data_IF_249177281765
#
_entry.id   IF_249177281765
#
_cell.length_a   1.000
_cell.length_b   1.000
_cell.length_c   1.000
_cell.angle_alpha   90.00
_cell.angle_beta   90.00
_cell.angle_gamma   90.00
#
_symmetry.space_group_name_H-M   'P 1'
#
loop_
_entity.id
_entity.type
_entity.pdbx_description
1 polymer ?
#
# COMPACT_ATOMS: atom_id res chain seq x y z
N UNK A 1 -23.74 12.57 -6.54
CA UNK A 1 -23.05 13.17 -5.57
C UNK A 1 -21.81 12.33 -5.61
N UNK A 2 -21.03 12.81 -5.18
CA UNK A 2 -19.76 12.61 -5.17
C UNK A 2 -19.35 12.13 -3.56
N UNK A 3 -19.24 10.92 -3.52
CA UNK A 3 -18.71 10.45 -2.08
C UNK A 3 -18.65 11.33 -0.90
N UNK A 4 -19.41 12.20 -0.13
CA UNK A 4 -19.32 13.33 1.32
C UNK A 4 -17.73 12.68 2.06
N UNK A 5 -17.62 11.22 1.86
CA UNK A 5 -16.04 10.90 2.60
C UNK A 5 -14.98 11.16 2.10
N UNK A 6 -14.77 11.33 0.87
CA UNK A 6 -13.76 11.68 -0.34
C UNK A 6 -13.83 13.20 -0.10
N UNK A 7 -14.53 14.50 0.01
CA UNK A 7 -14.71 15.30 -0.04
C UNK A 7 -14.45 16.09 1.71
N UNK A 8 -14.70 15.15 2.32
CA UNK A 8 -14.70 15.63 4.30
C UNK A 8 -12.91 15.46 4.53
N UNK A 9 -12.55 14.43 3.98
CA UNK A 9 -10.84 13.96 4.11
C UNK A 9 -10.36 15.51 3.98
N UNK A 10 -9.46 15.40 5.25
CA UNK A 10 -8.71 16.89 5.22
C UNK A 10 -7.17 16.59 4.27
N UNK A 11 -7.37 15.89 3.54
CA UNK A 11 -6.44 14.83 2.42
C UNK A 11 -6.74 15.28 0.69
N UNK A 12 -8.12 15.06 0.58
CA UNK A 12 -8.69 15.31 -0.73
C UNK A 12 -8.22 16.43 -1.26
N UNK A 13 -7.81 17.45 -0.72
CA UNK A 13 -7.06 18.81 -1.32
C UNK A 13 -5.67 18.21 -2.10
N UNK A 14 -5.25 17.30 -1.64
CA UNK A 14 -3.64 17.12 -1.69
C UNK A 14 -3.60 16.16 -3.00
N UNK A 15 -4.43 15.85 -3.60
CA UNK A 15 -5.10 14.99 -4.81
C UNK A 15 -5.35 15.61 -6.02
N UNK A 16 -5.09 17.19 -5.91
CA UNK A 16 -5.59 17.80 -6.88
C UNK A 16 -5.19 17.57 -8.45
N UNK A 17 -4.35 16.49 -8.93
CA UNK A 17 -4.09 16.48 -9.66
C UNK A 17 -5.01 15.31 -10.53
N UNK A 18 -5.73 14.99 -11.73
CA UNK A 18 -6.25 14.10 -12.07
C UNK A 18 -6.19 12.60 -12.10
N UNK A 19 -5.89 12.19 -10.54
CA UNK A 19 -5.82 10.83 -9.95
C UNK A 19 -6.64 11.07 -8.67
N UNK A 20 -7.70 10.21 -8.73
CA UNK A 20 -8.95 9.89 -7.60
C UNK A 20 -8.83 8.98 -7.12
N UNK A 21 -7.89 8.47 -6.28
CA UNK A 21 -7.56 6.96 -5.26
C UNK A 21 -8.89 6.97 -5.26
N UNK A 22 -9.12 5.60 -4.93
CA UNK A 22 -10.44 5.19 -4.72
C UNK A 22 -10.44 4.17 -3.37
N UNK A 23 -10.99 3.93 -1.98
CA UNK A 23 -10.79 3.09 -1.40
C UNK A 23 -11.08 1.63 -2.23
N UNK A 24 -10.42 0.69 -1.70
CA UNK A 24 -10.85 -0.61 -2.00
C UNK A 24 -10.96 -2.14 -0.95
N UNK A 25 -10.94 -3.05 -1.06
CA UNK A 25 -10.78 -4.21 -0.42
C UNK A 25 -9.74 -4.70 0.39
N UNK A 26 -8.84 -3.64 -0.34
CA UNK A 26 -7.20 -4.29 0.18
C UNK A 26 -6.99 -2.75 0.83
N UNK A 27 -7.86 -1.54 1.46
CA UNK A 27 -7.72 -0.60 2.07
C UNK A 27 -6.84 0.38 1.76
N UNK A 28 -6.72 0.81 0.10
CA UNK A 28 -5.85 1.56 -0.74
C UNK A 28 -6.06 3.46 0.31
N UNK A 29 -7.00 3.73 0.16
CA UNK A 29 -7.15 4.85 1.05
C UNK A 29 -6.51 4.79 2.61
N UNK A 30 -7.51 3.80 3.23
CA UNK A 30 -6.63 3.89 4.43
C UNK A 30 -5.53 3.81 5.05
N UNK A 31 -4.70 3.26 4.37
CA UNK A 31 -3.58 2.87 3.99
C UNK A 31 -2.58 4.42 3.63
N UNK A 32 -3.06 5.27 2.26
CA UNK A 32 -2.22 6.38 2.68
C UNK A 32 -2.42 6.93 3.60
N UNK A 33 -4.03 7.18 4.29
CA UNK A 33 -4.26 7.98 5.14
C UNK A 33 -3.51 7.92 6.29
N UNK A 34 -3.11 6.77 6.64
CA UNK A 34 -1.84 6.27 7.46
C UNK A 34 -0.87 6.83 7.71
N UNK A 35 0.00 6.38 5.89
CA UNK A 35 1.05 7.05 5.96
C UNK A 35 1.28 9.06 6.06
N UNK A 36 -0.01 9.39 5.39
CA UNK A 36 0.67 10.72 5.49
C UNK A 36 0.47 11.47 7.19
N UNK A 37 -1.25 10.82 7.63
CA UNK A 37 -1.01 11.48 8.86
C UNK A 37 0.46 11.26 9.84
N UNK A 38 1.17 10.21 9.59
CA UNK A 38 2.05 9.94 10.60
C UNK A 38 3.19 10.48 10.07
N UNK A 39 4.04 10.68 8.53
CA UNK A 39 4.57 12.00 8.31
C UNK A 39 4.01 13.33 8.61
N UNK A 40 3.14 13.62 8.06
CA UNK A 40 2.60 15.27 8.59
C UNK A 40 3.10 15.15 10.30
N UNK A 41 2.42 14.16 11.15
CA UNK A 41 3.56 14.23 12.38
C UNK A 41 4.98 14.57 12.42
N UNK A 42 5.52 13.29 11.93
CA UNK A 42 6.56 13.67 12.25
C UNK A 42 7.37 14.91 11.65
N UNK A 43 6.98 14.78 10.43
CA UNK A 43 7.61 16.49 9.94
C UNK A 43 7.29 18.04 10.52
N UNK A 44 6.29 17.76 11.01
CA UNK A 44 5.96 19.39 12.10
C UNK A 44 6.32 18.64 13.18
N UNK A 45 6.92 18.20 14.09
CA UNK A 45 7.81 17.47 15.20
C UNK A 45 9.40 17.91 15.04
N UNK A 46 9.66 17.87 13.52
CA UNK A 46 11.10 17.93 13.43
C UNK A 46 11.97 19.38 12.52
N UNK A 47 9.72 20.43 12.33
CA UNK A 47 9.96 21.39 11.79
C UNK A 47 10.10 21.62 10.41
N UNK A 48 9.87 20.81 9.94
CA UNK A 48 10.37 20.55 8.35
C UNK A 48 9.13 20.54 7.35
N UNK A 49 9.58 21.73 6.11
CA UNK A 49 8.55 21.72 5.36
C UNK A 49 8.37 20.40 4.43
N UNK A 50 7.10 19.69 3.75
CA UNK A 50 7.00 18.38 2.97
C UNK A 50 7.92 18.36 1.68
N UNK A 51 8.89 19.48 0.99
CA UNK A 51 9.22 18.94 -0.07
C UNK A 51 10.74 18.52 0.97
N UNK A 52 11.28 19.07 2.14
CA UNK A 52 12.57 18.69 2.52
C UNK A 52 12.61 17.54 3.70
N UNK A 53 11.37 16.67 3.25
CA UNK A 53 10.84 15.57 3.45
C UNK A 53 11.42 14.45 2.47
N UNK A 54 12.47 14.05 2.67
CA UNK A 54 13.19 12.49 1.56
C UNK A 54 12.38 11.03 2.38
N UNK A 55 11.58 10.43 1.13
CA UNK A 55 10.76 9.46 1.41
C UNK A 55 11.49 8.87 0.36
N UNK A 56 11.63 7.00 1.01
CA UNK A 56 12.19 6.03 -0.04
C UNK A 56 10.78 4.81 0.03
N UNK A 57 10.15 4.57 -1.39
CA UNK A 57 8.95 3.95 -1.12
C UNK A 57 9.69 2.55 -2.15
N UNK A 58 9.89 1.50 -0.87
CA UNK A 58 10.62 0.25 -1.49
C UNK A 58 9.83 -0.96 -1.69
N UNK A 59 9.56 -1.60 -3.08
CA UNK A 59 8.75 -1.92 -3.48
C UNK A 59 7.53 -0.96 -3.83
N UNK A 60 8.28 -0.36 -4.75
CA UNK A 60 6.77 0.90 -4.88
C UNK A 60 5.97 0.53 -6.23
N UNK A 61 6.13 -0.47 -7.05
CA UNK A 61 5.14 -1.45 -7.98
C UNK A 61 5.15 0.29 -9.25
N UNK A 62 3.94 0.28 -9.73
CA UNK A 62 3.60 1.48 -10.65
C UNK A 62 3.60 3.19 -10.01
N UNK A 63 4.16 2.58 -8.54
CA UNK A 63 3.95 4.16 -7.68
C UNK A 63 2.31 5.01 -7.02
N UNK A 64 1.39 4.23 -7.85
CA UNK A 64 0.12 4.90 -7.92
C UNK A 64 -0.44 4.94 -6.79
N UNK A 65 -0.31 3.99 -5.60
CA UNK A 65 -0.74 4.15 -4.27
C UNK A 65 0.12 4.49 -3.06
N UNK A 66 1.17 4.77 -3.46
CA UNK A 66 2.24 5.63 -2.60
C UNK A 66 2.72 6.57 -3.33
N UNK A 67 3.68 5.99 -3.86
CA UNK A 67 4.33 7.48 -4.42
C UNK A 67 4.14 8.50 -5.44
N UNK A 68 3.17 8.17 -6.17
CA UNK A 68 2.56 9.39 -6.76
C UNK A 68 1.78 10.30 -5.83
N UNK A 69 1.16 10.01 -5.54
CA UNK A 69 0.12 10.49 -3.91
C UNK A 69 1.01 11.47 -3.37
N UNK A 70 2.14 11.02 -2.40
CA UNK A 70 2.81 11.55 -1.74
C UNK A 70 3.91 12.10 -2.61
N UNK A 71 4.23 12.72 -3.88
CA UNK A 71 4.60 13.33 -4.12
C UNK A 71 3.69 14.62 -4.95
N UNK A 72 2.52 14.41 -4.95
CA UNK A 72 1.39 15.40 -5.11
C UNK A 72 1.28 15.73 -3.99
N UNK A 73 1.42 15.18 -2.90
CA UNK A 73 1.33 16.07 -1.34
C UNK A 73 2.62 17.44 -1.32
N UNK A 74 3.71 17.22 -2.60
CA UNK A 74 4.81 18.06 -2.33
C UNK A 74 6.36 17.58 -1.18
N UNK A 75 6.17 16.08 -1.07
CA UNK A 75 7.12 15.46 -0.68
C UNK A 75 7.92 15.04 -1.68
N UNK A 76 9.76 14.66 -1.42
CA UNK A 76 10.51 14.39 -2.39
C UNK A 76 10.23 12.88 -2.27
N UNK A 77 10.01 12.03 -2.90
CA UNK A 77 9.96 10.59 -3.30
C UNK A 77 11.53 9.93 -4.23
N UNK A 78 11.75 8.98 -3.55
CA UNK A 78 13.10 7.78 -5.04
C UNK A 78 11.51 6.50 -4.51
N UNK A 79 11.06 6.09 -5.20
CA UNK A 79 10.37 4.71 -5.62
C UNK A 79 11.67 3.99 -6.31
N UNK A 80 11.75 3.08 -5.38
CA UNK A 80 12.39 1.64 -6.05
C UNK A 80 12.01 0.30 -5.85
N UNK A 81 11.76 0.14 -7.56
CA UNK A 81 11.68 -1.59 -7.58
C UNK A 81 12.13 -2.58 -8.28
N UNK A 82 11.96 -3.43 -8.44
CA UNK A 82 12.77 -4.82 -9.51
C UNK A 82 12.29 -4.94 -10.99
N UNK A 83 10.77 -4.47 -10.83
CA UNK A 83 10.18 -4.91 -11.97
C UNK A 83 10.46 -3.65 -12.81
N UNK A 84 10.72 -4.18 -13.85
CA UNK A 84 10.92 -2.93 -14.88
C UNK A 84 9.84 -2.60 -15.69
N UNK A 85 8.63 -3.75 -15.61
CA UNK A 85 7.62 -3.06 -16.32
C UNK A 85 6.83 -2.16 -15.41
N UNK A 86 6.85 -2.46 -14.18
CA UNK A 86 6.32 -1.32 -13.07
C UNK A 86 6.54 -0.37 -13.31
N UNK A 87 7.92 0.01 -13.06
CA UNK A 87 9.04 1.24 -13.20
C UNK A 87 8.53 1.75 -14.21
N UNK A 88 8.66 1.25 -15.58
CA UNK A 88 8.40 2.26 -16.95
C UNK A 88 6.75 2.30 -16.93
N UNK A 89 5.71 1.69 -16.25
CA UNK A 89 4.84 2.28 -16.46
C UNK A 89 4.95 3.53 -15.09
N UNK A 90 5.48 3.43 -13.85
CA UNK A 90 5.49 4.07 -12.72
C UNK A 90 6.07 5.76 -13.43
N UNK A 91 6.87 5.64 -14.49
CA UNK A 91 7.42 6.65 -15.05
C UNK A 91 6.22 7.36 -16.02
N UNK A 92 5.36 6.84 -16.88
CA UNK A 92 4.31 6.91 -17.37
C UNK A 92 3.19 7.72 -17.02
N UNK A 93 3.00 7.27 -15.76
CA UNK A 93 2.16 7.57 -14.75
C UNK A 93 2.10 8.98 -13.91
N UNK A 94 3.29 9.40 -13.63
CA UNK A 94 3.42 10.50 -12.83
C UNK A 94 4.30 11.27 -14.06
N UNK A 95 3.55 12.10 -15.03
CA UNK A 95 4.09 13.45 -15.98
C UNK A 95 4.35 14.85 -15.25
N UNK A 96 5.46 14.62 -15.53
CA UNK A 96 5.72 16.24 -14.92
C UNK A 96 5.85 16.83 -13.30
N UNK A 97 6.08 15.87 -13.24
CA UNK A 97 6.18 15.54 -11.10
C UNK A 97 7.78 15.72 -11.16
N UNK A 98 8.15 16.86 -10.72
CA UNK A 98 9.89 16.79 -10.26
C UNK A 98 10.32 16.60 -9.17
N UNK A 99 9.34 16.08 -8.26
CA UNK A 99 10.06 15.31 -6.74
C UNK A 99 9.59 14.28 -6.82
N UNK A 100 9.34 13.48 -8.16
CA UNK A 100 9.12 11.95 -7.85
C UNK A 100 10.38 11.48 -8.92
N UNK A 101 11.56 10.37 -8.20
CA UNK A 101 12.17 9.46 -9.60
C UNK A 101 11.60 8.21 -8.85
N UNK A 102 11.97 7.21 -10.17
CA UNK A 102 11.62 5.84 -10.18
C UNK A 102 13.11 4.85 -10.26
N UNK A 103 13.69 4.49 -9.62
CA UNK A 103 14.41 3.19 -10.08
C UNK A 103 14.77 2.09 -10.07
N UNK A 104 14.85 1.61 -11.31
CA UNK A 104 14.69 -0.24 -11.51
C UNK A 104 15.73 -0.42 -10.36
N UNK A 105 15.50 -0.60 -9.58
CA UNK A 105 16.67 -1.60 -8.36
C UNK A 105 15.47 -2.06 -7.21
N UNK A 106 16.55 -3.72 -6.53
CA UNK A 106 16.22 -4.08 -4.40
C UNK A 106 17.04 -2.59 -4.24
N UNK A 107 16.07 -2.92 -3.14
CA UNK A 107 16.92 -2.06 -2.00
C UNK A 107 18.40 -2.88 -1.11
N UNK A 108 18.71 -3.98 -1.35
CA UNK A 108 19.69 -4.70 -1.20
C UNK A 108 20.46 -4.51 -1.86
N UNK A 109 20.67 -4.46 -3.27
CA UNK A 109 21.63 -3.54 -4.81
C UNK A 109 22.21 -2.24 -4.04
N UNK A 110 21.61 -1.40 -3.32
CA UNK A 110 21.32 0.26 -2.82
C UNK A 110 22.22 0.20 -1.77
N UNK A 111 22.96 1.22 -2.13
CA UNK A 111 24.04 1.71 -0.51
C UNK A 111 23.73 2.46 0.26
N UNK A 112 22.48 3.13 1.00
CA UNK A 112 21.68 4.11 0.94
C UNK A 112 22.21 4.21 2.75
N UNK A 113 22.64 5.18 2.78
CA UNK A 113 23.54 6.04 4.64
C UNK A 113 22.93 6.85 5.16
N UNK A 114 21.71 6.90 6.09
CA UNK A 114 21.04 7.94 6.75
C UNK A 114 20.53 8.95 5.48
N UNK A 115 20.07 8.79 4.20
CA UNK A 115 19.25 9.45 3.16
C UNK A 115 18.00 9.97 3.37
N UNK A 116 17.09 9.05 3.98
CA UNK A 116 15.88 9.55 4.20
C UNK A 116 15.53 9.59 5.48
N UNK A 117 14.57 10.49 5.46
CA UNK A 117 13.66 10.76 6.61
C UNK A 117 12.63 9.85 7.04
N UNK A 118 11.89 9.49 5.94
CA UNK A 118 11.03 7.91 6.03
C UNK A 118 11.08 7.25 4.67
N UNK A 119 10.98 5.89 5.59
CA UNK A 119 10.80 4.70 4.46
C UNK A 119 9.64 3.87 4.75
N UNK A 120 9.01 3.45 3.61
CA UNK A 120 7.88 2.94 3.46
C UNK A 120 8.12 1.51 2.61
N UNK A 121 7.24 0.48 3.52
CA UNK A 121 7.73 -0.33 2.75
C UNK A 121 6.37 -1.15 3.03
N UNK A 122 5.68 -1.18 1.59
CA UNK A 122 3.85 -1.40 2.02
C UNK A 122 3.85 -2.93 0.95
N UNK A 123 3.54 -4.01 1.88
CA UNK A 123 3.18 -4.99 0.64
C UNK A 123 4.14 -5.81 0.15
N UNK A 124 4.91 -5.97 0.78
CA UNK A 124 6.71 -6.36 0.38
C UNK A 124 7.15 -7.29 1.32
N UNK A 125 7.25 -7.24 2.76
CA UNK A 125 7.64 -8.59 3.65
C UNK A 125 7.22 -9.75 3.48
N UNK A 126 6.08 -10.03 2.78
CA UNK A 126 5.57 -11.18 2.78
C UNK A 126 6.33 -11.76 1.50
N UNK A 127 6.49 -11.32 0.74
CA UNK A 127 7.28 -11.77 -0.56
C UNK A 127 9.09 -12.15 -0.71
N UNK A 128 9.58 -11.80 0.76
CA UNK A 128 10.66 -11.84 0.56
C UNK A 128 11.00 -13.20 1.72
N UNK A 129 12.00 -14.08 1.39
CA UNK A 129 12.42 -15.02 2.26
C UNK A 129 13.12 -14.58 2.96
N UNK A 130 14.06 -13.59 3.30
CA UNK A 130 14.55 -12.40 4.34
C UNK A 130 14.21 -11.93 4.66
N UNK A 131 13.36 -10.95 5.61
CA UNK A 131 12.65 -9.85 5.47
C UNK A 131 13.26 -8.84 6.62
N UNK A 132 14.61 -9.90 6.85
CA UNK A 132 15.04 -9.10 8.40
C UNK A 132 16.24 -8.81 7.39
N UNK A 133 16.84 -9.42 6.11
CA UNK A 133 17.84 -8.27 5.35
C UNK A 133 17.15 -7.07 4.63
N UNK A 134 16.14 -7.17 4.34
CA UNK A 134 15.30 -5.92 3.98
C UNK A 134 15.21 -4.96 5.04
N UNK A 135 15.10 -5.27 6.13
CA UNK A 135 14.41 -4.30 7.51
C UNK A 135 15.90 -3.38 7.60
N UNK A 136 17.00 -4.46 7.60
CA UNK A 136 18.35 -3.74 7.93
C UNK A 136 19.09 -2.63 7.06
N UNK A 137 18.29 -3.25 5.53
CA UNK A 137 18.88 -1.98 4.84
C UNK A 137 17.89 -0.65 4.38
N UNK A 138 16.87 -0.85 5.06
CA UNK A 138 15.65 -0.08 5.44
C UNK A 138 16.40 0.86 6.90
N UNK A 139 16.67 0.28 7.97
CA UNK A 139 17.03 0.81 8.84
C UNK A 139 19.25 1.87 8.52
N UNK A 140 19.62 0.99 7.54
CA UNK A 140 20.61 1.52 7.23
C UNK A 140 20.59 3.28 5.78
N UNK A 141 19.06 2.85 5.17
CA UNK A 141 18.61 4.33 4.27
C UNK A 141 17.96 5.38 5.42
N UNK A 142 17.34 5.26 6.41
CA UNK A 142 16.69 5.91 7.41
C UNK A 142 17.64 6.57 8.34
N UNK A 143 17.66 8.27 8.24
CA UNK A 143 18.55 9.05 9.12
C UNK A 143 17.64 8.02 10.71
N UNK A 144 18.55 9.00 11.80
CA UNK A 144 18.78 8.74 13.04
C UNK A 144 16.59 9.45 13.20
N UNK A 145 16.08 8.95 14.04
CA UNK A 145 14.64 9.20 14.39
C UNK A 145 13.59 9.09 13.47
N UNK A 146 14.68 8.76 12.11
CA UNK A 146 13.56 8.46 10.82
C UNK A 146 12.45 7.75 11.34
N UNK A 147 11.24 8.07 10.58
CA UNK A 147 9.69 7.06 10.30
C UNK A 147 10.38 5.92 9.47
N UNK A 148 9.77 4.62 9.87
CA UNK A 148 9.44 3.64 9.04
C UNK A 148 7.94 3.33 9.05
N UNK A 149 7.28 2.96 7.69
CA UNK A 149 6.01 2.74 7.84
C UNK A 149 6.05 1.29 6.56
N UNK A 150 5.05 0.85 7.52
CA UNK A 150 5.51 -0.58 6.73
C UNK A 150 3.51 -1.12 6.86
N UNK A 151 3.25 -1.97 5.70
CA UNK A 151 2.12 -2.89 6.21
C UNK A 151 2.24 -4.37 5.17
N UNK A 152 1.78 -5.18 5.79
CA UNK A 152 2.14 -6.92 5.63
C UNK A 152 0.34 -7.18 5.72
N UNK A 153 0.18 -8.37 5.13
CA UNK A 153 -1.12 -9.16 5.23
C UNK A 153 -1.18 -9.86 6.51
N UNK A 154 -2.21 -10.25 6.89
CA UNK A 154 -2.61 -10.87 7.98
C UNK A 154 -2.58 -12.49 7.63
N UNK A 155 -1.10 -13.25 7.45
CA UNK A 155 -1.17 -14.72 6.93
C UNK A 155 -2.16 -15.68 7.45
N UNK A 156 -2.98 -15.21 8.71
CA UNK A 156 -4.40 -16.37 8.91
C UNK A 156 -5.12 -15.30 8.62
N UNK A 157 -5.67 -14.03 7.83
CA UNK A 157 -6.64 -13.66 8.00
C UNK A 157 -7.69 -14.24 6.45
N UNK A 158 -8.55 -13.29 6.69
CA UNK A 158 -10.01 -13.57 5.27
C UNK A 158 -9.03 -13.50 4.44
N UNK A 159 -8.01 -12.78 3.48
CA UNK A 159 -7.01 -12.62 2.84
C UNK A 159 -6.52 -14.20 2.45
N UNK A 160 -5.75 -14.75 3.28
CA UNK A 160 -5.04 -16.06 3.01
C UNK A 160 -6.35 -17.00 2.61
N UNK A 161 -7.59 -17.19 3.07
CA UNK A 161 -8.30 -17.90 2.36
C UNK A 161 -9.11 -17.62 1.23
N UNK A 162 -9.37 -16.77 1.01
CA UNK A 162 -9.92 -16.02 -0.26
C UNK A 162 -8.98 -15.98 -1.45
N UNK A 163 -7.32 -15.90 -1.02
CA UNK A 163 -6.48 -16.30 -1.92
C UNK A 163 -6.22 -17.40 -2.45
N UNK A 164 -6.32 -18.40 -0.78
CA UNK A 164 -6.31 -20.17 -1.66
C UNK A 164 -7.85 -20.55 -2.81
N UNK A 165 -8.93 -20.25 -2.16
CA UNK A 165 -9.85 -20.79 -3.51
C UNK A 165 -9.83 -19.88 -4.25
N UNK A 166 -9.46 -18.08 -4.54
CA UNK A 166 -8.71 -17.81 -5.80
C UNK A 166 -8.06 -19.02 -6.54
N UNK A 167 -6.82 -19.38 -6.23
CA UNK A 167 -5.83 -19.93 -6.93
C UNK A 167 -6.02 -21.61 -7.36
N UNK A 168 -7.37 -21.84 -6.58
CA UNK A 168 -8.29 -23.26 -6.96
C UNK A 168 -8.92 -23.29 -8.08
N UNK A 169 -9.54 -21.95 -8.19
CA UNK A 169 -10.53 -21.31 -9.20
C UNK A 169 -10.07 -20.93 -10.47
N UNK A 170 -8.47 -20.20 -10.05
CA UNK A 170 -7.76 -19.57 -11.73
C UNK A 170 -7.35 -20.73 -12.28
N UNK A 171 -6.83 -21.90 -12.12
CA UNK A 171 -6.30 -23.14 -12.15
C UNK A 171 -7.08 -23.74 -13.60
N UNK A 172 -8.72 -23.12 -13.88
CA UNK A 172 -9.73 -23.81 -14.11
C UNK A 172 -10.26 -22.66 -15.61
N UNK A 173 -9.90 -22.48 -16.07
CA UNK A 173 -9.92 -20.85 -17.13
C UNK A 173 -11.72 -20.98 -17.54
N UNK A 174 -11.89 -22.21 -17.72
CA UNK A 174 -13.44 -22.19 -17.35
C UNK A 174 -14.20 -21.56 -16.16
N UNK A 175 -14.19 -21.94 -15.29
CA UNK A 175 -14.62 -21.35 -13.95
C UNK A 175 -14.28 -20.03 -14.11
N UNK A 176 -13.33 -19.64 -14.50
CA UNK A 176 -12.49 -18.20 -13.96
C UNK A 176 -13.88 -17.15 -15.31
N UNK A 177 -14.03 -17.89 -16.54
CA UNK A 177 -15.08 -17.25 -17.37
C UNK A 177 -16.34 -17.34 -17.14
N UNK A 178 -16.82 -18.50 -16.08
CA UNK A 178 -18.36 -17.64 -15.55
C UNK A 178 -18.37 -17.09 -14.30
N UNK A 179 -17.45 -16.65 -13.84
CA UNK A 179 -16.97 -16.07 -12.67
C UNK A 179 -17.39 -14.69 -13.26
N UNK A 180 -16.53 -14.54 -14.32
CA UNK A 180 -16.81 -13.38 -14.67
C UNK A 180 -18.29 -12.61 -15.63
N UNK A 181 -18.78 -13.62 -15.88
CA UNK A 181 -19.98 -14.20 -16.84
C UNK A 181 -21.26 -13.84 -15.58
N UNK A 182 -20.84 -14.28 -14.34
CA UNK A 182 -21.51 -13.96 -13.49
C UNK A 182 -21.50 -12.77 -12.53
N UNK A 183 -20.32 -12.24 -12.26
CA UNK A 183 -19.77 -10.74 -11.73
C UNK A 183 -20.68 -9.86 -12.77
N UNK A 184 -20.52 -10.13 -14.13
CA UNK A 184 -21.11 -8.76 -15.06
C UNK A 184 -22.73 -8.81 -15.30
N UNK A 185 -23.45 -10.30 -14.64
CA UNK A 185 -24.77 -10.22 -14.32
C UNK A 185 -25.33 -9.77 -13.53
N UNK A 186 -24.08 -9.82 -12.53
CA UNK A 186 -24.84 -9.25 -10.96
C UNK A 186 -24.40 -7.87 -10.83
N UNK A 187 -24.00 -7.34 -11.78
CA UNK A 187 -24.04 -5.43 -11.75
C UNK A 187 -24.81 -5.05 -12.68
N UNK A 188 -25.42 -6.21 -13.68
CA UNK A 188 -26.14 -5.69 -14.50
C UNK A 188 -27.44 -5.49 -13.81
N UNK A 189 -27.87 -6.09 -12.77
CA UNK A 189 -29.01 -6.02 -11.74
C UNK A 189 -28.66 -5.30 -10.79
N UNK A 190 -27.73 -5.44 -10.20
CA UNK A 190 -27.78 -4.28 -9.16
C UNK A 190 -26.48 -3.04 -9.22
N UNK A 191 -26.43 -2.76 -10.72
CA UNK A 191 -25.20 -1.59 -10.58
C UNK A 191 -26.42 -0.40 -10.82
N UNK A 192 -25.83 0.56 -10.42
CA UNK A 192 -26.29 1.80 -11.07
C UNK A 192 -26.31 2.09 -12.41
N UNK A 193 -26.61 3.09 -12.94
CA UNK A 193 -26.24 3.85 -14.06
C UNK A 193 -24.62 4.53 -13.99
N UNK A 194 -24.16 5.32 -13.02
CA UNK A 194 -22.92 5.12 -12.48
C UNK A 194 -22.22 4.49 -12.58
N UNK A 195 -22.14 3.09 -11.80
CA UNK A 195 -21.07 2.03 -11.67
C UNK A 195 -21.57 1.22 -13.17
N UNK A 196 -22.11 1.04 -14.06
CA UNK A 196 -22.09 0.66 -15.05
C UNK A 196 -21.29 1.40 -16.14
N UNK A 197 -21.29 2.90 -15.94
CA UNK A 197 -20.88 3.90 -16.98
C UNK A 197 -19.26 3.41 -16.65
N UNK A 198 -18.89 3.97 -14.95
CA UNK A 198 -17.92 3.34 -14.56
C UNK A 198 -17.04 2.60 -15.06
N UNK A 199 -17.76 1.48 -14.97
CA UNK A 199 -17.42 -0.27 -15.50
C UNK A 199 -16.97 0.04 -16.82
N UNK A 200 -17.57 0.53 -17.73
CA UNK A 200 -17.28 0.90 -19.41
C UNK A 200 -16.20 1.57 -19.36
N UNK A 201 -15.66 2.59 -18.63
CA UNK A 201 -14.78 3.56 -18.92
C UNK A 201 -13.26 2.51 -18.44
N UNK A 202 -13.28 2.03 -17.06
CA UNK A 202 -12.55 1.15 -16.42
C UNK A 202 -11.87 -0.46 -17.55
N UNK A 203 -12.74 -0.83 -18.24
CA UNK A 203 -12.49 -1.96 -19.30
C UNK A 203 -12.29 -1.63 -20.64
N UNK A 204 -11.81 -0.24 -20.55
CA UNK A 204 -11.31 0.30 -21.92
C UNK A 204 -9.43 -0.26 -22.50
N UNK A 205 -9.39 -0.66 -23.14
CA UNK A 205 -8.14 -1.39 -22.92
C UNK A 205 -6.71 -0.77 -23.03
N UNK A 206 -6.84 0.64 -22.93
CA UNK A 206 -5.73 0.89 -22.67
C UNK A 206 -5.56 1.83 -20.91
N UNK A 207 -6.67 1.42 -19.94
CA UNK A 207 -6.90 1.14 -18.66
C UNK A 207 -6.51 0.10 -17.90
N UNK A 208 -7.09 -1.27 -18.90
CA UNK A 208 -6.53 -2.86 -18.93
C UNK A 208 -5.60 -3.17 -18.38
N UNK A 209 -4.59 -3.12 -19.57
CA UNK A 209 -2.91 -2.65 -19.44
C UNK A 209 -2.41 -1.98 -17.39
N UNK A 210 -2.86 -0.71 -17.39
CA UNK A 210 -2.84 0.13 -16.45
C UNK A 210 -3.42 -0.54 -15.08
N UNK A 211 -4.48 -1.63 -14.84
CA UNK A 211 -5.24 -2.47 -13.79
C UNK A 211 -4.38 -3.63 -13.73
N UNK A 212 -4.19 -4.26 -14.73
CA UNK A 212 -3.35 -5.89 -15.08
C UNK A 212 -2.06 -5.75 -14.10
N UNK A 213 -1.39 -4.49 -14.91
CA UNK A 213 -0.08 -4.18 -14.30
C UNK A 213 0.01 -3.59 -12.48
N UNK A 214 -1.53 -3.01 -12.05
CA UNK A 214 -1.29 -2.97 -10.41
C UNK A 214 -1.49 -4.84 -9.89
N UNK A 215 -2.04 -5.34 -10.83
CA UNK A 215 -2.33 -6.81 -10.35
C UNK A 215 -0.78 -7.56 -10.53
N UNK A 216 0.01 -7.27 -9.68
CA UNK A 216 1.42 -7.59 -9.65
C UNK A 216 1.01 -9.15 -9.95
N UNK A 217 2.01 -9.74 -10.49
CA UNK A 217 1.83 -11.70 -10.76
C UNK A 217 1.49 -12.04 -9.08
N UNK A 218 0.93 -13.02 -9.25
CA UNK A 218 0.45 -13.46 -7.80
C UNK A 218 1.79 -14.43 -7.21
N UNK A 219 2.72 -13.20 -6.58
CA UNK A 219 3.98 -13.72 -6.46
C UNK A 219 3.27 -14.06 -4.99
N UNK A 220 4.30 -15.60 -4.93
CA UNK A 220 4.24 -16.67 -3.82
C UNK A 220 4.59 -15.48 -2.71
N UNK A 221 3.46 -15.90 -1.49
CA UNK A 221 3.77 -15.22 -0.21
C UNK A 221 4.63 -16.05 0.47
N UNK A 222 6.20 -15.90 0.82
CA UNK A 222 6.89 -16.79 1.49
C UNK A 222 6.81 -16.73 2.74
N UNK A 223 6.52 -15.62 3.09
CA UNK A 223 6.02 -15.14 4.76
C UNK A 223 4.96 -15.24 5.36
N UNK A 224 4.65 -15.94 6.09
CA UNK A 224 2.97 -15.30 6.69
C UNK A 224 3.30 -14.60 7.96
N UNK A 225 3.22 -13.43 8.36
CA UNK A 225 2.68 -12.56 9.38
C UNK A 225 1.80 -12.96 10.45
N UNK A 226 1.97 -12.93 11.27
CA UNK A 226 0.99 -12.76 12.66
C UNK A 226 1.35 -11.11 13.49
N UNK A 227 0.50 -10.86 13.79
CA UNK A 227 0.92 -9.65 14.88
C UNK A 227 2.19 -9.51 15.45
N UNK A 228 2.48 -10.45 15.92
CA UNK A 228 3.10 -11.53 17.26
C UNK A 228 4.87 -11.21 16.13
N UNK A 229 4.82 -11.82 15.08
CA UNK A 229 6.05 -12.00 14.41
C UNK A 229 6.42 -10.74 13.70
N UNK A 230 5.92 -9.89 13.23
CA UNK A 230 5.76 -8.53 12.44
C UNK A 230 6.39 -7.78 13.69
N UNK A 231 5.63 -7.30 14.60
CA UNK A 231 6.28 -6.64 16.20
C UNK A 231 7.69 -7.25 16.77
N UNK A 232 8.02 -8.68 17.03
CA UNK A 232 8.83 -9.09 17.00
C UNK A 232 9.76 -9.01 16.34
N UNK A 233 9.90 -9.02 14.84
CA UNK A 233 10.66 -8.64 14.03
C UNK A 233 10.99 -6.90 14.05
N UNK A 234 10.90 -6.12 14.06
CA UNK A 234 10.27 -4.60 14.06
C UNK A 234 11.33 -4.31 15.19
N UNK A 235 10.93 -4.86 16.48
CA UNK A 235 11.70 -5.11 17.16
C UNK A 235 13.21 -5.36 17.21
N UNK A 236 13.78 -6.90 17.05
CA UNK A 236 14.75 -7.14 16.71
C UNK A 236 15.56 -6.42 15.94
N UNK A 237 15.42 -5.42 14.85
CA UNK A 237 16.17 -4.27 14.23
C UNK A 237 16.27 -3.10 15.01
N UNK A 238 15.87 -3.21 16.20
CA UNK A 238 15.87 -1.78 16.96
C UNK A 238 15.05 -1.14 16.99
N UNK A 239 13.71 -1.21 15.76
CA UNK A 239 12.37 -0.30 16.05
C UNK A 239 11.87 0.26 16.89
N UNK A 240 11.22 1.28 17.77
CA UNK A 240 10.80 1.84 18.62
C UNK A 240 9.38 1.53 17.83
N UNK A 241 7.78 0.91 18.20
CA UNK A 241 6.80 0.73 17.67
C UNK A 241 6.17 2.08 17.52
N UNK A 242 5.44 2.87 17.21
CA UNK A 242 4.49 3.93 17.58
C UNK A 242 3.21 3.55 17.68
N UNK A 243 2.52 3.20 15.76
CA UNK A 243 1.74 2.62 16.21
C UNK A 243 1.22 1.10 15.32
N UNK A 244 0.24 0.45 15.73
CA UNK A 244 -0.23 -0.54 14.27
C UNK A 244 -1.57 -0.36 14.34
N UNK A 245 -2.04 -0.74 13.54
CA UNK A 245 -3.45 0.09 12.95
C UNK A 245 -3.79 -1.03 12.12
N UNK A 246 -5.47 -1.69 12.51
CA UNK A 246 -5.72 -2.64 11.38
C UNK A 246 -6.20 -1.79 10.15
N UNK A 247 -5.46 -2.92 9.06
CA UNK A 247 -6.18 -2.36 7.77
C UNK A 247 -7.92 -2.75 7.23
N UNK A 248 -8.30 -3.30 6.09
CA UNK A 248 -9.33 -3.60 6.40
C UNK A 248 -10.07 -5.21 7.14
N UNK A 249 -11.01 -5.01 7.34
CA UNK A 249 -11.92 -6.40 8.31
C UNK A 249 -11.42 -7.80 6.67
N UNK A 250 -12.42 -7.10 5.44
CA UNK A 250 -12.35 -8.19 4.93
C UNK A 250 -10.85 -7.68 3.79
N UNK A 251 -10.59 -8.94 3.04
CA UNK A 251 -9.87 -8.57 1.36
C UNK A 251 -9.85 -9.78 0.87
N UNK A 252 -9.43 -9.51 -0.91
CA UNK A 252 -9.48 -10.77 -1.30
C UNK A 252 -10.17 -10.43 -2.59
N UNK A 253 -9.73 -11.67 -3.79
CA UNK A 253 -10.01 -11.74 -5.15
C UNK A 253 -11.02 -11.98 -5.33
N UNK A 254 -11.83 -12.51 -4.56
CA UNK A 254 -13.38 -12.88 -4.56
C UNK A 254 -13.93 -11.70 -4.19
N UNK A 255 -13.87 -11.34 -3.06
CA UNK A 255 -14.55 -10.16 -2.28
C UNK A 255 -14.74 -8.72 -3.44
N UNK A 256 -13.37 -8.32 -3.82
CA UNK A 256 -12.89 -8.11 -4.70
C UNK A 256 -13.49 -7.33 -6.62
N UNK A 257 -13.99 -8.91 -6.74
CA UNK A 257 -15.04 -8.86 -8.35
C UNK A 257 -16.16 -8.49 -7.67
N UNK A 258 -17.22 -8.43 -6.73
CA UNK A 258 -18.40 -8.01 -6.36
C UNK A 258 -18.42 -7.16 -5.04
N UNK A 259 -17.34 -6.34 -4.73
CA UNK A 259 -17.37 -5.38 -3.44
C UNK A 259 -16.49 -4.15 -4.34
N UNK A 260 -15.96 -4.16 -5.39
CA UNK A 260 -14.95 -2.99 -5.75
C UNK A 260 -16.11 -1.56 -6.33
N UNK A 261 -17.27 -2.17 -6.51
CA UNK A 261 -18.36 -1.10 -6.98
C UNK A 261 -18.92 -0.12 -5.80
N UNK A 262 -18.86 -1.34 -4.46
CA UNK A 262 -19.54 -0.44 -3.53
C UNK A 262 -19.41 0.49 -2.51
N UNK A 263 -18.84 1.32 -2.46
CA UNK A 263 -18.17 2.50 -2.24
C UNK A 263 -18.58 2.42 -0.57
N UNK A 264 -19.79 2.23 -0.27
CA UNK A 264 -20.18 2.40 1.17
C UNK A 264 -20.14 1.10 1.67
N UNK A 265 -20.28 -0.08 0.77
CA UNK A 265 -19.15 -1.16 1.72
C UNK A 265 -18.12 -1.16 1.85
N UNK A 266 -17.10 -0.65 1.00
CA UNK A 266 -15.40 -0.02 1.14
C UNK A 266 -15.44 0.32 2.30
N UNK A 267 -16.14 1.50 2.35
CA UNK A 267 -15.71 2.06 3.93
C UNK A 267 -16.04 1.39 5.06
N UNK A 268 -17.25 1.31 4.92
CA UNK A 268 -17.84 0.18 6.21
C UNK A 268 -16.39 -1.04 6.71
N UNK A 269 -15.90 -1.66 5.60
CA UNK A 269 -14.93 -2.61 5.52
C UNK A 269 -13.73 -2.38 6.35
N UNK A 270 -13.51 -0.89 5.64
CA UNK A 270 -12.04 -0.16 6.09
C UNK A 270 -12.41 0.39 7.78
N UNK A 271 -13.58 1.30 8.18
CA UNK A 271 -13.47 1.61 9.56
C UNK A 271 -14.03 0.51 10.43
N UNK A 272 -14.47 -0.46 10.31
CA UNK A 272 -15.24 -1.60 10.54
C UNK A 272 -14.14 -2.38 11.48
N UNK A 273 -12.71 -2.36 10.80
CA UNK A 273 -11.72 -3.32 11.04
C UNK A 273 -11.17 -2.95 12.49
N UNK A 274 -11.00 -1.45 12.65
CA UNK A 274 -10.22 -1.28 13.86
C UNK A 274 -11.33 -1.53 15.30
N UNK A 275 -12.29 -1.99 15.04
CA UNK A 275 -13.39 -2.21 16.04
C UNK A 275 -13.24 -4.22 16.14
N UNK A 276 -12.55 -4.54 14.94
CA UNK A 276 -12.21 -5.82 15.77
C UNK A 276 -10.86 -6.37 16.01
N UNK A 277 -10.92 -7.54 16.59
CA UNK A 277 -9.22 -7.75 17.29
C UNK A 277 -8.36 -8.45 16.15
N UNK A 278 -7.17 -7.62 16.48
CA UNK A 278 -6.28 -7.56 15.06
C UNK A 278 -6.06 -9.23 14.80
N UNK A 279 -5.82 -9.86 15.39
CA UNK A 279 -5.97 -11.36 14.53
C UNK A 279 -7.29 -11.96 13.36
N UNK A 280 -8.27 -11.24 13.47
CA UNK A 280 -9.29 -11.23 12.69
C UNK A 280 -9.34 -10.22 11.32
N UNK A 281 -8.53 -9.34 11.11
CA UNK A 281 -8.47 -8.40 10.00
C UNK A 281 -7.52 -8.95 8.66
N UNK A 282 -7.60 -8.03 7.76
CA UNK A 282 -6.78 -8.80 6.25
C UNK A 282 -5.49 -8.56 6.21
N UNK A 283 -5.05 -7.36 7.79
CA UNK A 283 -3.66 -7.09 7.81
C UNK A 283 -3.42 -5.90 8.63
N UNK A 284 -2.19 -5.65 8.75
CA UNK A 284 -1.41 -4.47 9.54
C UNK A 284 -1.25 -3.13 9.19
N UNK A 285 -1.28 -2.14 9.35
CA UNK A 285 -0.23 -0.75 8.88
C UNK A 285 0.33 -0.38 10.30
N UNK A 286 1.69 -0.44 10.10
CA UNK A 286 2.83 -0.14 10.92
C UNK A 286 3.15 1.40 10.94
N UNK A 287 3.64 1.80 11.84
CA UNK A 287 4.35 2.75 12.40
C UNK A 287 5.50 2.94 13.36
N UNK A 288 6.20 2.93 12.79
CA UNK A 288 7.75 2.45 13.72
C UNK A 288 9.19 3.95 13.47
N UNK A 289 9.32 3.96 14.10
CA UNK A 289 10.71 5.13 14.64
C UNK A 289 12.22 4.24 14.56
N UNK A 290 13.10 4.68 14.14
CA UNK A 290 14.91 4.16 14.31
C UNK A 290 14.80 5.24 15.57
N UNK A 291 15.45 4.19 16.38
CA UNK A 291 16.02 5.13 17.60
C UNK A 291 17.41 5.99 17.47
N UNK A 292 17.31 6.87 18.40
CA UNK A 292 18.62 7.81 18.30
C UNK A 292 19.26 6.78 19.02
N UNK A 293 20.89 6.38 18.37
CA UNK A 293 21.80 5.54 18.85
C UNK A 293 22.12 7.05 20.16
N UNK A 294 21.84 5.84 21.25
CA UNK A 294 22.72 6.53 22.25
C UNK A 294 24.40 6.43 21.45
N UNK A 295 25.31 7.71 21.82
CA UNK A 295 26.73 7.81 21.72
C UNK A 295 27.20 6.55 23.17
N UNK A 296 27.50 5.93 22.60
CA UNK A 296 28.43 4.96 23.76
C UNK A 296 29.20 6.04 24.41
N UNK A 297 28.92 6.35 25.74
CA UNK A 297 29.23 7.20 26.53
C UNK A 297 30.89 6.35 26.72
N UNK A 298 32.11 6.98 25.83
CA UNK A 298 33.27 6.79 26.35
C UNK A 298 33.69 6.83 27.61
N UNK A 299 33.32 5.22 28.23
CA UNK A 299 34.47 4.78 29.09
C UNK A 299 35.55 4.24 29.10
#
# INVERSE_FOLDING_TARGET
MRSKALLDHPYASLVSGAMVIRETVYGIVKRLDFFIQHIEAYRKEIGLKPGEVGILDVGCGTGVNVAVPLANAGYSVLGLDRDPASIDLARRLAPGLKNIEFCRSSLEDQNFNQCFRVVICSEVLEHLQRPEVMLQRMTSALNEEGLLLVTVPNGFGYFELDSFFWRVFSRHPYLVSELYKWEDRFWKVFGSSKTLQRRREEYRPERLESILSTLAPDTAHYQSFTHSKITRLLKSQGFRLLELRNNTFLAGNFLGLFARELDGFLSWNSRVADRFPSFLVSGWLIAAQRPHKLKESLI
#
